data_IF_523690922652
#
_entry.id   IF_523690922652
#
_cell.length_a   1.000
_cell.length_b   1.000
_cell.length_c   1.000
_cell.angle_alpha   90.00
_cell.angle_beta   90.00
_cell.angle_gamma   90.00
#
_symmetry.space_group_name_H-M   'P 1'
#
loop_
_entity.id
_entity.type
_entity.pdbx_description
1 polymer ?
#
# COMPACT_ATOMS: atom_id res chain seq x y z
N UNK A 1 -36.02 -4.82 44.66
CA UNK A 1 -35.04 -5.65 43.42
C UNK A 1 -35.44 -7.13 44.01
N UNK A 2 -35.64 -8.15 43.75
CA UNK A 2 -35.94 -9.39 43.84
C UNK A 2 -34.84 -10.33 43.83
N UNK A 3 -33.64 -11.11 44.35
CA UNK A 3 -32.83 -11.99 43.98
C UNK A 3 -32.38 -12.58 42.26
N UNK A 4 -33.76 -12.81 41.54
CA UNK A 4 -33.30 -13.60 40.30
C UNK A 4 -32.90 -12.11 39.62
N UNK A 5 -33.83 -10.75 39.60
CA UNK A 5 -33.90 -9.79 38.76
C UNK A 5 -32.23 -9.08 39.52
N UNK A 6 -31.48 -9.37 39.80
CA UNK A 6 -29.99 -9.43 40.10
C UNK A 6 -28.87 -10.29 39.27
N UNK A 7 -29.07 -11.62 39.70
CA UNK A 7 -28.09 -12.20 38.79
C UNK A 7 -28.57 -12.24 37.35
N UNK A 8 -29.69 -11.64 36.59
CA UNK A 8 -30.08 -11.60 35.06
C UNK A 8 -29.30 -10.62 34.92
N UNK A 9 -29.66 -9.04 35.66
CA UNK A 9 -28.53 -8.55 35.02
C UNK A 9 -27.07 -8.63 35.32
N UNK A 10 -26.68 -9.06 36.36
CA UNK A 10 -25.39 -10.00 36.27
C UNK A 10 -25.00 -11.11 34.96
N UNK A 11 -25.61 -11.31 34.51
CA UNK A 11 -25.62 -12.43 33.71
C UNK A 11 -25.24 -11.27 31.93
N UNK A 12 -26.40 -10.59 31.90
CA UNK A 12 -26.58 -9.82 30.98
C UNK A 12 -25.17 -8.90 30.96
N UNK A 13 -24.90 -8.00 32.00
CA UNK A 13 -23.20 -7.21 32.16
C UNK A 13 -22.45 -7.73 31.55
N UNK A 14 -22.30 -9.35 32.36
CA UNK A 14 -21.30 -10.37 32.20
C UNK A 14 -20.97 -10.53 30.28
N UNK A 15 -22.09 -10.52 29.90
CA UNK A 15 -22.16 -10.96 28.32
C UNK A 15 -21.59 -9.87 27.48
N UNK A 16 -22.38 -8.58 27.84
CA UNK A 16 -22.00 -7.19 27.22
C UNK A 16 -20.56 -7.12 27.16
N UNK A 17 -19.73 -7.36 28.35
CA UNK A 17 -18.46 -6.84 28.36
C UNK A 17 -17.66 -8.20 27.87
N UNK A 18 -18.45 -9.02 27.67
CA UNK A 18 -17.46 -10.57 26.91
C UNK A 18 -17.33 -10.19 25.05
N UNK A 19 -18.69 -9.51 24.69
CA UNK A 19 -19.01 -8.83 23.50
C UNK A 19 -18.11 -7.95 23.08
N UNK A 20 -17.77 -6.98 23.87
CA UNK A 20 -17.43 -5.63 23.49
C UNK A 20 -15.49 -6.07 23.61
N UNK A 21 -15.13 -6.96 24.63
CA UNK A 21 -13.88 -7.35 24.85
C UNK A 21 -13.47 -7.75 23.51
N UNK A 22 -14.41 -9.19 22.94
CA UNK A 22 -13.93 -9.63 21.85
C UNK A 22 -14.07 -8.87 20.08
N UNK A 23 -14.72 -8.08 20.31
CA UNK A 23 -15.45 -7.03 19.41
C UNK A 23 -13.75 -6.15 19.42
N UNK A 24 -13.27 -5.70 20.38
CA UNK A 24 -11.95 -4.87 20.58
C UNK A 24 -10.85 -5.63 20.39
N UNK A 25 -10.39 -6.72 20.48
CA UNK A 25 -9.36 -7.80 20.33
C UNK A 25 -9.74 -8.32 18.36
N UNK A 26 -10.62 -9.24 18.14
CA UNK A 26 -11.27 -9.03 16.81
C UNK A 26 -10.87 -7.76 15.93
N UNK A 27 -11.27 -6.29 16.45
CA UNK A 27 -10.47 -5.66 15.46
C UNK A 27 -9.16 -5.25 15.57
N UNK A 28 -8.80 -5.74 16.35
CA UNK A 28 -7.47 -5.00 16.86
C UNK A 28 -6.29 -6.03 16.19
N UNK A 29 -6.76 -6.94 15.81
CA UNK A 29 -5.99 -8.58 15.49
C UNK A 29 -6.32 -8.27 13.42
N UNK A 30 -7.66 -7.85 13.41
CA UNK A 30 -7.97 -7.54 11.80
C UNK A 30 -7.39 -6.40 11.50
N UNK A 31 -6.88 -5.43 12.49
CA UNK A 31 -6.34 -4.17 12.05
C UNK A 31 -4.74 -3.79 11.62
N UNK A 32 -4.39 -5.00 12.37
CA UNK A 32 -2.90 -5.19 12.45
C UNK A 32 -2.25 -5.41 11.04
N UNK A 33 -1.29 -4.92 10.34
CA UNK A 33 -0.58 -5.12 8.96
C UNK A 33 0.99 -5.56 9.68
N UNK A 34 1.29 -5.77 10.78
CA UNK A 34 2.26 -6.67 11.35
C UNK A 34 2.51 -7.87 10.25
N UNK A 35 3.61 -8.02 9.95
CA UNK A 35 3.84 -9.39 9.52
C UNK A 35 3.06 -9.54 7.49
N UNK A 36 2.22 -8.97 7.50
CA UNK A 36 1.45 -8.45 6.20
C UNK A 36 2.22 -8.03 4.94
N UNK A 37 2.61 -7.14 5.31
CA UNK A 37 3.60 -6.47 4.11
C UNK A 37 5.51 -6.33 4.08
N UNK A 38 5.42 -6.02 3.12
CA UNK A 38 7.48 -5.80 3.35
C UNK A 38 7.46 -4.66 2.00
N UNK A 39 8.29 -3.70 2.16
CA UNK A 39 8.10 -3.11 1.29
C UNK A 39 9.49 -3.73 0.33
N UNK A 40 9.57 -3.50 -1.06
CA UNK A 40 10.56 -4.05 -2.00
C UNK A 40 11.43 -3.48 -2.28
N UNK A 41 10.99 -1.92 -2.63
CA UNK A 41 11.72 -1.52 -3.08
C UNK A 41 11.15 -0.18 -3.42
N UNK A 42 11.79 1.48 -3.74
CA UNK A 42 11.16 2.70 -4.16
C UNK A 42 12.18 3.56 -4.42
N UNK A 43 11.49 4.73 -5.25
CA UNK A 43 12.29 5.92 -5.61
C UNK A 43 11.14 6.87 -5.38
N UNK A 44 11.91 8.12 -5.11
CA UNK A 44 11.23 9.42 -5.02
C UNK A 44 12.11 10.17 -6.30
N UNK A 45 10.76 10.67 -7.12
CA UNK A 45 11.15 11.94 -7.98
C UNK A 45 10.47 13.11 -7.87
N UNK A 46 11.25 13.92 -8.22
CA UNK A 46 11.16 15.59 -8.17
C UNK A 46 11.21 16.24 -8.73
N UNK A 47 9.90 16.86 -9.57
CA UNK A 47 9.88 17.61 -10.56
C UNK A 47 9.03 18.84 -10.16
N UNK A 48 10.02 20.27 -10.28
CA UNK A 48 9.04 21.44 -10.20
C UNK A 48 8.84 21.40 -8.58
N UNK A 49 7.34 21.71 -8.54
CA UNK A 49 6.42 21.69 -7.18
C UNK A 49 6.10 20.90 -6.78
N UNK A 50 6.16 19.34 -7.85
CA UNK A 50 5.57 18.46 -7.22
C UNK A 50 7.02 17.41 -6.84
N UNK A 51 6.75 16.23 -5.68
CA UNK A 51 7.34 15.00 -5.25
C UNK A 51 6.47 13.93 -5.75
N UNK A 52 7.04 12.93 -6.11
CA UNK A 52 6.22 11.71 -6.41
C UNK A 52 7.01 10.76 -5.74
N UNK A 53 6.41 10.12 -4.96
CA UNK A 53 6.77 9.05 -4.00
C UNK A 53 6.25 7.46 -4.30
N UNK A 54 7.52 6.46 -5.06
CA UNK A 54 6.67 5.86 -5.96
C UNK A 54 7.66 4.19 -4.65
N UNK A 55 6.46 3.51 -4.51
CA UNK A 55 6.68 2.41 -3.17
C UNK A 55 6.64 0.95 -3.94
N UNK A 56 6.91 0.04 -4.22
CA UNK A 56 6.82 -1.46 -3.89
C UNK A 56 6.62 -2.48 -2.92
N UNK A 57 5.56 -2.80 -3.02
CA UNK A 57 5.07 -3.37 -1.50
C UNK A 57 4.48 -4.37 -2.14
N UNK A 58 5.52 -5.63 -1.14
CA UNK A 58 4.78 -7.00 -1.38
C UNK A 58 3.81 -7.04 -0.16
N UNK A 59 3.01 -7.37 -0.69
CA UNK A 59 2.06 -8.55 0.69
C UNK A 59 1.50 -9.60 0.48
N UNK A 60 1.01 -10.29 1.94
CA UNK A 60 0.87 -11.76 1.61
C UNK A 60 -0.51 -12.32 1.02
N UNK A 61 -1.27 -11.20 0.79
CA UNK A 61 -2.64 -11.55 0.42
C UNK A 61 -3.17 -9.96 -0.30
N UNK A 62 -4.09 -10.20 -1.30
CA UNK A 62 -4.90 -8.79 -1.86
C UNK A 62 -6.22 -8.55 -0.63
N UNK A 63 -6.08 -7.87 0.36
CA UNK A 63 -6.88 -7.33 0.88
C UNK A 63 -6.45 -5.98 0.74
N UNK A 64 -7.64 -5.17 0.73
CA UNK A 64 -8.09 -3.86 0.75
C UNK A 64 -8.25 -3.32 1.39
N UNK A 65 -8.57 -3.68 2.63
CA UNK A 65 -8.30 -2.74 4.26
C UNK A 65 -7.53 -3.13 4.71
N UNK A 66 -6.48 -4.17 4.44
CA UNK A 66 -5.38 -3.94 5.11
C UNK A 66 -3.84 -3.29 4.66
N UNK A 67 -4.52 -3.20 2.68
CA UNK A 67 -3.47 -2.73 1.80
C UNK A 67 -3.68 -0.94 2.07
N UNK A 68 -5.16 -0.80 2.17
CA UNK A 68 -5.02 0.66 2.44
C UNK A 68 -4.42 1.48 3.74
N UNK A 69 -4.30 0.54 4.66
CA UNK A 69 -4.23 0.72 5.71
C UNK A 69 -2.04 1.04 5.98
N UNK A 70 -1.85 -0.23 5.07
CA UNK A 70 -0.24 -0.31 5.14
C UNK A 70 0.20 0.83 4.05
N UNK A 71 -0.48 1.50 3.11
CA UNK A 71 -0.54 2.71 2.29
C UNK A 71 -0.64 4.31 3.40
N UNK A 72 -1.24 3.64 4.08
CA UNK A 72 -1.68 4.93 4.98
C UNK A 72 -0.61 4.87 6.41
N UNK A 73 -0.15 3.67 7.02
CA UNK A 73 1.41 3.81 7.34
C UNK A 73 2.36 4.36 6.68
N UNK A 74 2.81 3.48 5.80
CA UNK A 74 3.84 4.25 5.17
C UNK A 74 4.16 5.73 4.52
N UNK A 75 2.63 5.94 4.56
CA UNK A 75 2.87 7.27 4.44
C UNK A 75 2.75 8.27 5.25
N UNK A 76 2.79 8.02 6.56
CA UNK A 76 2.57 8.66 8.33
C UNK A 76 4.13 8.31 8.53
N UNK A 77 4.27 7.45 8.62
CA UNK A 77 6.14 7.55 8.57
C UNK A 77 6.78 8.32 7.84
N UNK A 78 6.59 8.20 6.84
CA UNK A 78 7.31 9.27 5.27
C UNK A 78 7.20 10.92 5.58
N UNK A 79 5.61 11.08 6.02
CA UNK A 79 5.29 12.61 6.78
C UNK A 79 6.49 13.08 7.92
N UNK A 80 6.06 11.79 9.07
CA UNK A 80 6.55 12.20 10.07
C UNK A 80 7.98 12.09 10.20
N UNK A 81 8.77 11.52 9.71
CA UNK A 81 9.97 11.39 8.84
C UNK A 81 10.68 12.98 8.28
N UNK A 82 9.61 13.60 7.89
CA UNK A 82 10.04 14.94 6.95
C UNK A 82 11.09 14.52 5.78
N UNK A 83 10.94 13.27 5.53
CA UNK A 83 11.89 13.09 4.33
C UNK A 83 11.91 13.97 3.24
N UNK A 84 10.52 14.13 2.46
CA UNK A 84 9.86 14.74 1.55
C UNK A 84 9.41 16.16 1.92
N UNK A 85 10.14 17.14 1.05
CA UNK A 85 9.43 18.55 1.21
C UNK A 85 8.05 19.13 1.52
N UNK A 86 7.89 19.51 2.38
CA UNK A 86 6.40 19.28 2.68
C UNK A 86 5.74 20.79 2.10
N UNK A 87 7.05 21.70 1.76
CA UNK A 87 6.38 22.84 0.87
C UNK A 87 6.19 22.54 -0.47
N UNK A 88 6.13 21.05 -1.02
CA UNK A 88 5.98 20.58 -2.34
C UNK A 88 4.32 19.92 -2.10
N UNK A 89 4.00 19.82 -3.52
CA UNK A 89 2.72 18.74 -3.51
C UNK A 89 3.77 17.56 -3.67
N UNK A 90 2.82 16.31 -2.72
CA UNK A 90 3.58 14.98 -2.70
C UNK A 90 2.49 14.29 -2.97
N UNK A 91 2.92 13.32 -4.07
CA UNK A 91 2.21 12.17 -4.04
C UNK A 91 2.41 10.91 -3.97
N UNK A 92 2.12 10.29 -3.61
CA UNK A 92 2.41 8.80 -3.20
C UNK A 92 1.95 7.78 -4.32
N UNK A 93 2.42 6.72 -4.97
CA UNK A 93 1.96 5.86 -5.61
C UNK A 93 2.80 4.43 -5.29
N UNK A 94 1.75 3.72 -4.29
CA UNK A 94 1.88 2.17 -3.94
C UNK A 94 1.69 1.39 -4.76
N UNK A 95 2.69 0.48 -5.41
CA UNK A 95 2.46 -0.43 -6.08
C UNK A 95 2.34 -2.14 -5.26
N UNK A 96 0.93 -2.71 -4.88
CA UNK A 96 0.66 -3.35 -3.94
C UNK A 96 0.39 -4.97 -4.47
N UNK A 97 1.49 -6.12 -4.50
CA UNK A 97 1.80 -7.58 -5.15
C UNK A 97 1.65 -8.33 -4.19
N UNK A 98 1.42 -9.47 -4.94
CA UNK A 98 1.24 -11.00 -3.99
C UNK A 98 2.50 -12.08 -4.73
N UNK A 99 3.85 -12.04 -3.69
CA UNK A 99 4.48 -12.66 -4.48
C UNK A 99 4.66 -13.27 -5.65
N UNK A 100 3.49 -14.34 -5.78
CA UNK A 100 3.39 -15.78 -6.51
C UNK A 100 2.76 -15.01 -7.70
N UNK A 101 1.83 -13.55 -7.94
CA UNK A 101 1.32 -13.06 -8.84
C UNK A 101 2.26 -11.38 -9.40
N UNK A 102 3.74 -12.72 -9.88
CA UNK A 102 4.35 -12.13 -11.33
C UNK A 102 4.85 -12.63 -11.98
N UNK A 103 4.69 -12.87 -13.51
CA UNK A 103 4.77 -12.86 -14.72
C UNK A 103 6.24 -12.30 -15.41
N UNK A 104 6.67 -13.18 -16.51
CA UNK A 104 7.45 -12.78 -17.33
C UNK A 104 6.77 -11.91 -18.03
N UNK A 105 7.07 -10.95 -19.13
CA UNK A 105 6.49 -9.90 -20.15
C UNK A 105 6.56 -10.81 -21.13
N UNK A 106 5.32 -10.65 -22.05
CA UNK A 106 4.78 -11.22 -23.13
C UNK A 106 5.81 -10.47 -24.35
N UNK A 107 6.07 -11.09 -25.52
CA UNK A 107 7.15 -10.23 -26.82
C UNK A 107 5.76 -8.98 -26.90
N UNK A 108 4.71 -8.72 -27.29
CA UNK A 108 3.52 -7.95 -27.03
C UNK A 108 3.42 -6.86 -26.00
N UNK A 109 4.19 -7.28 -24.85
CA UNK A 109 4.42 -6.02 -23.50
C UNK A 109 6.00 -5.22 -23.73
N UNK A 110 7.22 -6.12 -24.55
CA UNK A 110 8.04 -5.57 -24.56
C UNK A 110 8.27 -4.77 -25.53
N UNK A 111 7.61 -4.75 -27.32
CA UNK A 111 7.26 -4.19 -28.07
C UNK A 111 6.91 -2.81 -27.41
N UNK A 112 5.43 -2.68 -26.97
CA UNK A 112 4.95 -1.52 -26.75
C UNK A 112 5.06 -0.97 -25.67
N UNK A 113 6.34 -1.37 -24.51
CA UNK A 113 7.84 -0.75 -23.81
C UNK A 113 8.67 -0.20 -24.54
N UNK A 114 9.25 -0.90 -25.39
CA UNK A 114 9.82 -0.21 -26.43
C UNK A 114 9.29 1.05 -27.22
N UNK A 115 8.52 1.27 -27.23
CA UNK A 115 7.49 2.37 -28.04
C UNK A 115 7.11 3.29 -27.43
N UNK A 116 6.79 2.84 -25.97
CA UNK A 116 6.59 4.33 -25.51
C UNK A 116 7.71 4.94 -24.17
N UNK A 117 8.58 4.06 -24.30
CA UNK A 117 9.28 3.98 -23.23
C UNK A 117 10.96 4.06 -23.66
N UNK A 118 11.07 4.02 -24.38
CA UNK A 118 12.22 4.14 -25.66
C UNK A 118 13.82 3.89 -24.78
N UNK A 119 13.72 4.66 -23.38
CA UNK A 119 15.10 4.85 -22.75
C UNK A 119 15.18 3.18 -22.74
N UNK A 120 14.19 2.63 -21.92
CA UNK A 120 14.39 1.00 -21.07
C UNK A 120 14.80 0.03 -22.40
N UNK A 121 16.76 -0.15 -22.38
CA UNK A 121 17.29 -0.61 -23.56
C UNK A 121 16.79 -2.62 -23.47
N UNK A 122 16.46 -2.57 -21.84
CA UNK A 122 16.15 -4.51 -22.10
C UNK A 122 15.11 -4.45 -21.02
N UNK A 123 13.88 -4.79 -21.11
CA UNK A 123 12.84 -3.92 -20.82
C UNK A 123 12.57 -5.68 -20.13
N UNK A 124 13.24 -6.83 -21.32
CA UNK A 124 12.62 -8.25 -20.80
C UNK A 124 13.93 -8.93 -19.56
N UNK A 125 15.09 -8.10 -19.43
CA UNK A 125 15.74 -9.10 -18.21
C UNK A 125 15.66 -8.09 -17.18
N UNK A 126 15.19 -6.95 -17.24
CA UNK A 126 15.02 -5.59 -15.87
C UNK A 126 13.64 -5.50 -15.46
N UNK A 127 12.48 -6.31 -15.82
CA UNK A 127 11.58 -5.94 -15.37
C UNK A 127 10.42 -6.99 -15.44
N UNK A 128 9.76 -7.24 -14.39
CA UNK A 128 8.35 -8.24 -14.63
C UNK A 128 7.02 -7.88 -14.41
N UNK A 129 6.32 -8.20 -15.12
CA UNK A 129 4.64 -7.72 -15.20
C UNK A 129 3.63 -8.52 -13.90
N UNK A 130 2.89 -7.68 -13.14
CA UNK A 130 2.57 -7.77 -12.35
C UNK A 130 0.38 -7.57 -12.63
N UNK A 131 0.24 -9.06 -13.47
CA UNK A 131 -1.14 -8.90 -14.23
C UNK A 131 -2.06 -8.14 -12.96
N UNK A 132 -2.26 -8.66 -11.94
CA UNK A 132 -3.58 -8.39 -11.13
C UNK A 132 -3.31 -7.71 -9.81
N UNK A 133 -2.19 -6.61 -9.48
CA UNK A 133 -1.80 -5.53 -8.26
C UNK A 133 -2.67 -5.00 -8.34
N UNK A 134 -2.47 -4.14 -6.82
CA UNK A 134 -3.34 -3.03 -6.57
C UNK A 134 -2.25 -1.86 -6.52
N UNK A 135 -2.84 -0.59 -6.89
CA UNK A 135 -2.02 1.08 -7.45
C UNK A 135 -3.27 1.70 -6.42
N UNK A 136 -2.17 2.04 -5.36
CA UNK A 136 -2.73 3.22 -4.37
C UNK A 136 -2.32 4.71 -4.89
N UNK A 137 -2.84 5.81 -5.12
CA UNK A 137 -2.81 7.24 -5.52
C UNK A 137 -3.05 8.22 -3.82
N UNK A 138 -2.67 8.20 -3.73
CA UNK A 138 -2.34 9.58 -1.92
C UNK A 138 -1.75 10.81 -2.94
N UNK A 139 -2.30 12.06 -2.56
CA UNK A 139 -1.89 13.23 -3.33
C UNK A 139 -2.74 14.20 -2.52
N UNK A 140 -1.30 14.91 -2.10
CA UNK A 140 -1.09 15.83 -0.56
C UNK A 140 -1.25 17.20 -1.32
N UNK A 141 -1.43 18.37 -0.94
CA UNK A 141 -1.09 19.56 -1.16
C UNK A 141 -0.24 20.07 -0.37
N UNK A 142 1.19 21.27 -0.98
CA UNK A 142 1.64 21.79 -0.17
C UNK A 142 1.40 22.21 1.57
N UNK A 143 1.94 21.37 2.55
CA UNK A 143 2.20 21.49 4.22
C UNK A 143 1.18 21.07 4.68
N UNK A 144 0.17 20.34 3.96
CA UNK A 144 -0.90 19.11 4.47
C UNK A 144 -0.32 18.02 4.70
N UNK A 145 -0.56 17.56 5.95
CA UNK A 145 -0.95 16.16 6.69
C UNK A 145 -1.81 15.01 6.01
N UNK A 146 -3.12 15.39 5.31
CA UNK A 146 -4.07 14.54 5.38
C UNK A 146 -4.17 14.73 3.86
N UNK A 147 -4.31 13.59 2.75
CA UNK A 147 -4.47 13.29 1.48
C UNK A 147 -5.37 14.29 1.28
N UNK A 148 -5.87 14.88 -0.14
CA UNK A 148 -6.98 15.49 -0.64
C UNK A 148 -7.80 14.48 -1.51
N UNK A 149 -6.76 13.75 -2.08
CA UNK A 149 -7.79 12.54 -3.04
C UNK A 149 -6.61 11.28 -2.50
N UNK A 150 -7.78 10.60 -2.59
CA UNK A 150 -6.94 8.81 -2.66
C UNK A 150 -7.94 8.32 -3.74
N UNK A 151 -6.93 7.31 -4.90
CA UNK A 151 -7.35 6.56 -5.46
C UNK A 151 -6.79 5.33 -5.39
N UNK A 152 -7.59 4.50 -5.65
CA UNK A 152 -7.40 2.28 -5.19
C UNK A 152 -7.91 1.98 -6.82
N UNK A 153 -6.77 1.22 -7.10
CA UNK A 153 -7.85 0.35 -8.77
C UNK A 153 -6.50 -0.58 -8.52
N UNK A 154 -7.15 -1.50 -8.94
CA UNK A 154 -6.49 -3.16 -9.09
C UNK A 154 -6.14 -2.82 -10.45
N UNK A 155 -5.12 -3.10 -11.11
CA UNK A 155 -4.54 -2.82 -12.42
C UNK A 155 -3.10 -3.40 -12.89
N UNK A 156 -2.81 -3.97 -13.71
CA UNK A 156 -1.45 -4.20 -14.27
C UNK A 156 -0.97 -2.73 -14.34
N UNK A 157 0.41 -3.61 -13.81
CA UNK A 157 1.88 -2.89 -13.94
C UNK A 157 3.07 -3.56 -13.90
N UNK A 158 4.23 -3.19 -13.74
CA UNK A 158 5.54 -3.25 -14.62
C UNK A 158 6.64 -2.99 -13.33
N UNK A 159 6.96 -3.88 -12.72
CA UNK A 159 7.97 -3.69 -11.75
C UNK A 159 9.30 -4.56 -12.05
N UNK A 160 10.94 -3.46 -11.16
CA UNK A 160 12.18 -4.22 -11.53
C UNK A 160 12.26 -5.45 -10.85
N UNK A 161 12.63 -6.55 -11.55
CA UNK A 161 13.08 -7.78 -10.98
C UNK A 161 14.20 -7.75 -9.64
N UNK A 162 13.64 -8.93 -8.61
CA UNK A 162 15.08 -8.94 -7.66
C UNK A 162 15.91 -8.84 -8.19
N UNK A 163 16.95 -7.62 -7.22
CA UNK A 163 17.95 -7.14 -7.49
C UNK A 163 18.23 -6.19 -8.10
N UNK A 164 17.38 -5.78 -9.15
CA UNK A 164 17.60 -4.66 -9.56
C UNK A 164 16.82 -3.40 -9.13
N UNK A 165 17.09 -2.10 -8.64
CA UNK A 165 16.49 -1.19 -8.35
C UNK A 165 16.06 -0.49 -9.50
N UNK A 166 14.90 0.38 -8.73
CA UNK A 166 13.62 1.24 -9.51
C UNK A 166 14.64 1.68 -10.32
N UNK A 167 15.17 2.82 -9.17
CA UNK A 167 15.83 3.83 -9.90
C UNK A 167 16.76 3.77 -11.34
N UNK A 168 17.13 2.79 -11.27
CA UNK A 168 18.31 1.95 -12.43
C UNK A 168 17.85 1.59 -13.75
N UNK A 169 15.77 1.01 -13.87
CA UNK A 169 15.54 0.82 -14.67
C UNK A 169 15.87 2.52 -15.65
N UNK A 170 16.53 2.31 -16.61
CA UNK A 170 16.12 3.53 -17.71
C UNK A 170 16.15 3.19 -19.02
#
# INVERSE_FOLDING_TARGET
>A
MRSSTKWFLAILLGISVGIVAFFIWYRTQSMSVEGFYVETDGFTDSRGDEIASVHFVKVEAYDSLKILRVAEEITRTTIESNTLDASKKRRFLFHFYVGSDTAALSPEMIDELAYTNPSIEDPSTTLHVIPSGYVISATFAPTMLQPQAVESRRTQFYMPKPGIRAQSVK
#
